data_IF_614826862636
#
_entry.id   IF_614826862636
#
_cell.length_a   1.000
_cell.length_b   1.000
_cell.length_c   1.000
_cell.angle_alpha   90.00
_cell.angle_beta   90.00
_cell.angle_gamma   90.00
#
_symmetry.space_group_name_H-M   'P 1'
#
loop_
_entity.id
_entity.type
_entity.pdbx_description
1 polymer ?
#
# COMPACT_ATOMS: atom_id res chain seq x y z
N UNK A 1 18.50 -20.40 -67.41
CA UNK A 1 19.72 -21.43 -67.27
C UNK A 1 20.15 -21.64 -66.01
N UNK A 2 19.45 -22.77 -65.24
CA UNK A 2 19.42 -24.35 -65.40
C UNK A 2 20.94 -24.69 -65.44
N UNK A 3 21.65 -25.63 -65.02
CA UNK A 3 21.29 -26.79 -64.11
C UNK A 3 22.81 -27.34 -63.40
N UNK A 4 22.68 -27.40 -62.00
CA UNK A 4 22.68 -28.69 -60.85
C UNK A 4 23.64 -29.41 -60.45
N UNK A 5 23.86 -29.48 -59.31
CA UNK A 5 24.04 -30.53 -58.70
C UNK A 5 25.35 -31.49 -58.44
N UNK A 6 26.25 -32.35 -57.94
CA UNK A 6 25.48 -32.99 -56.68
C UNK A 6 26.62 -33.40 -55.45
N UNK A 7 26.43 -33.34 -54.12
CA UNK A 7 26.22 -34.73 -53.54
C UNK A 7 27.31 -35.00 -52.63
N UNK A 8 27.16 -34.91 -51.55
CA UNK A 8 28.40 -35.88 -50.39
C UNK A 8 27.66 -36.25 -49.07
N UNK A 9 26.91 -36.87 -48.60
CA UNK A 9 27.14 -37.99 -47.41
C UNK A 9 26.81 -37.43 -46.04
N UNK A 10 25.68 -37.63 -45.06
CA UNK A 10 25.16 -38.82 -44.51
C UNK A 10 26.29 -39.66 -43.18
N UNK A 11 26.08 -39.36 -42.53
CA UNK A 11 26.36 -39.97 -40.69
C UNK A 11 26.58 -39.10 -39.55
N UNK A 12 26.19 -39.41 -38.86
CA UNK A 12 25.38 -40.20 -38.11
C UNK A 12 24.42 -39.93 -36.66
N UNK A 13 23.41 -40.14 -36.18
CA UNK A 13 22.47 -40.40 -35.21
C UNK A 13 23.67 -40.61 -33.88
N UNK A 14 23.72 -39.40 -32.84
CA UNK A 14 24.00 -40.02 -31.61
C UNK A 14 22.74 -40.14 -30.53
N UNK A 15 21.97 -41.02 -30.66
CA UNK A 15 20.98 -41.21 -30.03
C UNK A 15 21.70 -41.98 -28.23
N UNK A 16 21.51 -40.80 -27.00
CA UNK A 16 21.83 -41.04 -25.54
C UNK A 16 20.53 -41.70 -25.47
N UNK A 17 20.04 -43.17 -25.09
CA UNK A 17 19.55 -44.00 -24.73
C UNK A 17 20.09 -44.09 -22.85
N UNK A 18 19.65 -43.34 -22.02
CA UNK A 18 20.51 -43.73 -20.47
C UNK A 18 18.80 -44.47 -19.81
N UNK A 19 18.89 -45.61 -19.43
CA UNK A 19 18.36 -46.36 -18.92
C UNK A 19 17.51 -46.16 -17.89
N UNK A 20 16.16 -46.40 -18.22
CA UNK A 20 15.69 -46.90 -16.56
C UNK A 20 16.12 -47.92 -15.63
N UNK A 21 16.29 -47.43 -14.58
CA UNK A 21 15.88 -48.25 -13.35
C UNK A 21 14.69 -48.25 -12.32
N UNK A 22 14.10 -49.31 -12.00
CA UNK A 22 13.03 -49.12 -11.22
C UNK A 22 13.17 -49.35 -10.25
N UNK A 23 12.11 -48.64 -9.20
CA UNK A 23 11.52 -49.19 -8.06
C UNK A 23 12.50 -49.16 -6.38
N UNK A 24 12.58 -48.31 -6.01
CA UNK A 24 12.79 -48.88 -4.70
C UNK A 24 11.87 -47.70 -3.67
N UNK A 25 11.14 -48.59 -3.07
CA UNK A 25 9.91 -47.92 -2.17
C UNK A 25 10.70 -46.81 -1.15
N UNK A 26 10.95 -45.82 -0.88
CA UNK A 26 10.81 -45.48 0.43
C UNK A 26 10.40 -43.76 0.11
N UNK A 27 9.28 -43.53 0.31
CA UNK A 27 8.43 -42.11 0.44
C UNK A 27 9.70 -40.88 1.16
N UNK A 28 9.98 -40.80 0.19
CA UNK A 28 11.01 -38.80 1.10
C UNK A 28 9.88 -37.87 0.78
N UNK A 29 9.57 -37.55 1.52
CA UNK A 29 8.04 -36.50 1.56
C UNK A 29 8.21 -35.37 0.66
N UNK A 30 7.71 -34.93 -0.36
CA UNK A 30 7.94 -33.94 -1.60
C UNK A 30 8.26 -32.80 -0.61
N UNK A 31 9.24 -32.17 -1.06
CA UNK A 31 9.92 -30.83 -0.97
C UNK A 31 8.67 -29.67 -1.49
N UNK A 32 8.00 -29.56 -1.31
CA UNK A 32 7.14 -28.55 -1.62
C UNK A 32 7.56 -27.15 -2.43
N UNK A 33 7.54 -26.99 -3.32
CA UNK A 33 7.96 -25.75 -3.61
C UNK A 33 8.22 -24.57 -3.02
N UNK A 34 9.06 -24.01 -2.72
CA UNK A 34 8.93 -22.53 -2.05
C UNK A 34 7.70 -21.63 -2.22
N UNK A 35 6.73 -21.47 -1.50
CA UNK A 35 5.60 -20.81 -1.97
C UNK A 35 6.09 -19.31 -2.16
N UNK A 36 6.43 -18.61 -2.71
CA UNK A 36 6.45 -17.31 -3.26
C UNK A 36 5.09 -16.70 -2.49
N UNK A 37 5.92 -15.98 -1.72
CA UNK A 37 5.09 -15.02 -1.16
C UNK A 37 4.92 -13.79 -1.78
N UNK A 38 3.42 -13.63 -2.69
CA UNK A 38 3.58 -12.47 -3.07
C UNK A 38 3.08 -11.75 -2.18
N UNK A 39 2.68 -10.50 -2.37
CA UNK A 39 2.42 -9.30 -1.24
C UNK A 39 0.49 -9.66 -1.11
N UNK A 40 0.50 -9.51 0.49
CA UNK A 40 -0.19 -10.56 1.07
C UNK A 40 -1.26 -9.40 0.79
N UNK A 41 -2.37 -10.04 -0.05
CA UNK A 41 -3.82 -8.70 -0.07
C UNK A 41 -4.51 -9.28 1.38
N UNK A 42 -4.71 -7.86 2.34
CA UNK A 42 -5.59 -8.25 3.23
C UNK A 42 -6.88 -8.28 2.24
N UNK A 43 -7.26 -9.46 2.61
CA UNK A 43 -8.60 -10.08 2.48
C UNK A 43 -9.99 -9.63 2.98
N UNK A 44 -9.59 -9.54 4.37
CA UNK A 44 -10.82 -9.06 5.28
C UNK A 44 -10.35 -8.19 5.66
N UNK A 45 -11.56 -7.00 5.87
CA UNK A 45 -11.62 -5.76 6.64
C UNK A 45 -11.15 -5.93 8.42
N UNK A 46 -9.92 -5.58 8.68
CA UNK A 46 -9.95 -5.33 10.08
C UNK A 46 -11.09 -4.92 10.98
N UNK A 47 -11.17 -6.03 12.39
CA UNK A 47 -12.71 -5.23 12.85
C UNK A 47 -12.04 -4.08 13.77
N UNK A 48 -13.26 -3.56 14.17
CA UNK A 48 -12.99 -2.06 14.62
C UNK A 48 -12.18 -2.02 16.08
N UNK A 49 -11.90 -3.30 16.49
CA UNK A 49 -10.93 -3.09 17.85
C UNK A 49 -9.60 -3.41 17.42
N UNK A 50 -9.48 -3.68 16.02
CA UNK A 50 -7.97 -3.77 15.54
C UNK A 50 -7.48 -2.57 15.19
N UNK A 51 -8.60 -1.19 15.10
CA UNK A 51 -8.00 -0.02 14.66
C UNK A 51 -7.04 1.22 16.03
N UNK A 52 -5.69 0.83 15.36
CA UNK A 52 -4.34 1.81 16.36
C UNK A 52 -5.50 3.21 16.71
N UNK A 53 -5.23 3.10 18.80
CA UNK A 53 -5.67 4.52 19.12
C UNK A 53 -4.45 6.14 18.44
N UNK A 54 -4.78 6.52 18.87
CA UNK A 54 -4.17 8.41 18.49
C UNK A 54 -2.60 8.50 18.71
N UNK A 55 -2.68 7.36 20.27
CA UNK A 55 -1.30 7.22 20.42
C UNK A 55 -0.16 6.36 19.81
N UNK A 56 -0.57 5.50 19.77
CA UNK A 56 -0.17 4.82 18.32
C UNK A 56 0.01 5.16 16.91
N UNK A 57 -0.79 5.89 16.87
CA UNK A 57 -0.98 6.75 15.50
C UNK A 57 0.17 8.17 15.74
N UNK A 58 0.34 9.08 16.53
CA UNK A 58 1.20 9.61 16.99
C UNK A 58 2.75 9.14 16.89
N UNK A 59 2.68 7.82 17.53
CA UNK A 59 4.39 7.70 17.96
C UNK A 59 4.51 7.20 16.15
N UNK A 60 3.54 6.33 15.20
CA UNK A 60 3.89 6.00 14.15
C UNK A 60 4.60 7.71 13.03
N UNK A 61 3.58 8.89 13.79
CA UNK A 61 4.05 9.59 12.93
C UNK A 61 5.57 10.65 13.23
N UNK A 62 5.99 10.20 14.64
CA UNK A 62 7.05 10.47 14.61
C UNK A 62 7.23 12.59 14.44
N UNK A 63 8.11 12.46 13.98
CA UNK A 63 8.52 14.50 14.47
C UNK A 63 7.30 15.24 13.72
N UNK A 64 6.66 14.48 12.82
CA UNK A 64 5.62 15.34 12.41
C UNK A 64 4.17 15.82 13.11
N UNK A 65 4.53 15.04 14.50
CA UNK A 65 3.69 15.45 15.43
C UNK A 65 4.65 16.22 16.47
N UNK A 66 5.80 16.88 16.24
CA UNK A 66 6.32 17.80 17.10
C UNK A 66 6.08 18.78 17.19
N UNK A 67 5.60 19.47 18.44
CA UNK A 67 5.44 20.88 18.75
C UNK A 67 3.59 20.88 18.36
N UNK A 68 3.05 19.41 18.47
CA UNK A 68 1.35 19.91 18.11
C UNK A 68 0.94 18.99 19.57
N UNK A 69 -0.05 19.51 19.84
CA UNK A 69 -1.04 18.78 21.22
C UNK A 69 -2.27 18.11 20.58
N UNK A 70 -2.49 16.80 21.06
CA UNK A 70 -3.87 15.94 20.67
C UNK A 70 -4.87 16.88 20.54
N UNK A 71 -5.97 17.11 20.04
CA UNK A 71 -6.98 17.51 19.78
C UNK A 71 -8.31 17.18 20.97
N UNK A 72 -7.90 15.37 20.65
CA UNK A 72 -8.51 14.79 21.96
C UNK A 72 -7.48 13.32 21.59
N UNK A 73 -6.98 12.81 22.96
CA UNK A 73 -6.13 11.68 22.99
C UNK A 73 -7.03 10.46 22.68
N UNK A 74 -8.16 10.38 22.81
CA UNK A 74 -8.88 8.92 22.50
C UNK A 74 -9.12 8.97 20.59
N UNK A 75 -9.35 10.65 20.27
CA UNK A 75 -9.83 10.69 18.61
C UNK A 75 -11.36 10.18 18.57
N UNK A 76 -12.02 10.61 17.45
CA UNK A 76 -13.41 10.23 17.20
C UNK A 76 -13.28 9.16 16.48
N UNK A 77 -13.64 7.99 17.44
CA UNK A 77 -14.47 6.89 16.59
C UNK A 77 -15.99 7.17 15.33
N UNK A 78 -15.61 6.65 14.65
CA UNK A 78 -16.93 6.13 13.82
C UNK A 78 -17.45 5.04 13.54
N UNK A 79 -18.29 4.45 13.81
CA UNK A 79 -19.09 3.26 13.68
C UNK A 79 -20.60 3.11 12.61
N UNK A 80 -20.48 2.77 11.44
CA UNK A 80 -21.44 2.71 10.74
C UNK A 80 -21.67 1.91 9.89
N UNK A 81 -22.75 1.69 9.04
CA UNK A 81 -23.40 0.12 8.16
C UNK A 81 -22.38 0.13 6.66
N UNK A 82 -21.96 1.25 6.47
CA UNK A 82 -21.00 1.01 5.25
C UNK A 82 -19.40 1.20 5.26
N UNK A 83 -19.16 1.73 6.73
CA UNK A 83 -17.40 1.93 7.19
C UNK A 83 -17.00 2.18 8.62
N UNK A 84 -16.19 1.83 9.41
CA UNK A 84 -15.94 2.86 10.38
C UNK A 84 -14.89 3.01 10.41
N UNK A 85 -14.07 3.75 11.24
CA UNK A 85 -12.88 4.28 11.59
C UNK A 85 -12.76 5.01 12.64
N UNK A 86 -11.33 5.72 12.83
CA UNK A 86 -10.80 7.02 13.97
C UNK A 86 -9.85 7.73 13.29
N UNK A 87 -10.47 9.57 13.63
CA UNK A 87 -10.11 10.23 12.75
C UNK A 87 -9.17 11.19 14.76
N UNK A 88 -8.05 10.97 14.21
CA UNK A 88 -6.83 11.77 15.30
C UNK A 88 -6.25 13.04 14.35
N UNK A 89 -6.66 14.15 15.67
CA UNK A 89 -5.94 15.05 15.21
C UNK A 89 -5.08 16.41 16.05
N UNK A 90 -4.07 16.92 16.04
CA UNK A 90 -3.03 17.59 17.05
C UNK A 90 -3.23 19.30 16.20
N UNK A 91 -2.87 19.91 16.79
CA UNK A 91 -2.79 21.58 16.76
C UNK A 91 -1.92 21.76 17.58
N UNK A 92 -1.05 23.02 16.49
CA UNK A 92 0.05 23.90 17.60
C UNK A 92 -1.07 25.04 17.62
N UNK A 93 -0.82 25.38 18.96
CA UNK A 93 -1.56 26.66 19.51
C UNK A 93 -0.95 28.15 19.28
N UNK A 94 0.55 27.65 18.82
CA UNK A 94 0.86 28.84 18.64
C UNK A 94 1.88 29.80 17.06
N UNK A 95 0.79 28.36 16.75
CA UNK A 95 1.35 28.99 14.74
C UNK A 95 -0.08 29.07 14.45
N UNK A 96 -1.31 28.31 15.08
CA UNK A 96 -2.56 27.83 14.57
C UNK A 96 -2.50 26.81 13.82
N UNK A 97 -1.30 25.94 13.40
CA UNK A 97 -1.14 24.69 12.70
C UNK A 97 -2.09 23.80 13.19
N UNK A 98 -2.82 22.91 11.77
CA UNK A 98 -3.60 21.66 12.08
C UNK A 98 -3.40 20.82 11.26
N UNK A 99 -3.48 19.35 11.71
CA UNK A 99 -2.66 18.23 11.39
C UNK A 99 -3.59 17.00 11.48
N UNK A 100 -3.65 16.29 10.93
CA UNK A 100 -4.95 14.68 11.26
C UNK A 100 -4.43 13.49 10.28
N UNK A 101 -4.83 12.58 10.74
CA UNK A 101 -4.68 11.25 10.52
C UNK A 101 -5.80 10.72 10.26
N UNK A 102 -6.89 10.07 9.31
CA UNK A 102 -8.01 9.39 9.84
C UNK A 102 -7.68 8.35 8.85
N UNK A 103 -7.99 6.80 9.85
CA UNK A 103 -8.29 5.48 9.15
C UNK A 103 -9.38 5.42 9.20
N UNK A 104 -10.10 4.82 7.75
CA UNK A 104 -11.80 4.50 7.69
C UNK A 104 -11.06 2.68 6.76
N UNK A 105 -11.58 1.97 7.52
CA UNK A 105 -12.33 0.80 6.97
C UNK A 105 -13.76 0.54 5.99
N UNK A 106 -13.39 0.24 4.64
CA UNK A 106 -14.60 0.14 3.88
C UNK A 106 -15.11 -0.93 3.72
N UNK A 107 -16.03 -1.38 4.17
CA UNK A 107 -16.66 -2.84 4.04
C UNK A 107 -16.94 -3.39 2.76
N UNK A 108 -17.43 -2.08 1.04
CA UNK A 108 -16.98 -2.19 0.24
C UNK A 108 -16.23 -1.32 -0.23
N UNK A 109 -14.68 -1.73 -0.67
CA UNK A 109 -13.88 -0.76 -0.47
C UNK A 109 -13.88 -0.11 -2.25
N UNK A 110 -13.23 1.17 -2.53
CA UNK A 110 -12.98 1.45 -4.18
C UNK A 110 -12.07 0.80 -4.53
N UNK A 111 -12.09 0.36 -5.88
CA UNK A 111 -10.95 -0.23 -6.70
C UNK A 111 -10.28 1.03 -6.84
N UNK A 112 -9.10 0.67 -7.18
CA UNK A 112 -7.98 1.65 -8.12
C UNK A 112 -8.44 1.57 -9.47
N UNK A 113 -9.49 0.97 -10.31
CA UNK A 113 -10.11 1.10 -11.62
C UNK A 113 -11.32 1.96 -11.60
N UNK A 114 -11.86 2.56 -10.15
CA UNK A 114 -12.88 3.13 -9.77
C UNK A 114 -12.14 4.74 -9.83
N UNK A 115 -11.07 4.66 -8.89
CA UNK A 115 -10.37 5.89 -8.78
C UNK A 115 -9.93 6.36 -9.85
N UNK A 116 -9.62 5.85 -10.96
CA UNK A 116 -8.60 6.24 -12.36
C UNK A 116 -9.81 6.17 -12.89
N UNK A 117 -11.10 6.02 -13.07
CA UNK A 117 -11.72 6.07 -14.07
C UNK A 117 -12.62 7.72 -13.64
N UNK A 118 -12.36 7.52 -12.37
CA UNK A 118 -12.88 9.68 -11.09
C UNK A 118 -11.67 10.53 -11.78
N UNK A 119 -10.45 9.98 -11.93
CA UNK A 119 -8.98 10.58 -12.59
C UNK A 119 -8.83 11.15 -11.26
N UNK A 120 -8.68 10.24 -10.10
CA UNK A 120 -8.22 10.88 -8.49
C UNK A 120 -6.71 9.64 -8.50
N UNK A 121 -6.55 8.75 -9.49
CA UNK A 121 -5.52 7.68 -8.88
C UNK A 121 -4.23 8.32 -9.68
N UNK A 122 -3.63 8.24 -8.50
CA UNK A 122 -1.63 8.39 -8.44
C UNK A 122 -1.11 6.97 -8.05
N UNK A 123 -0.14 6.23 -9.05
CA UNK A 123 0.86 5.56 -8.50
C UNK A 123 2.11 6.09 -7.36
N UNK A 124 2.23 5.31 -6.50
CA UNK A 124 3.33 5.72 -5.80
C UNK A 124 3.85 4.32 -5.65
N UNK A 125 5.22 3.75 -5.64
CA UNK A 125 6.06 2.47 -5.00
C UNK A 125 5.85 1.90 -3.90
N UNK A 126 5.64 3.03 -2.85
CA UNK A 126 6.01 2.93 -1.68
C UNK A 126 4.53 2.12 -1.31
N UNK A 127 3.51 2.85 -1.89
CA UNK A 127 2.02 2.44 -1.57
C UNK A 127 1.55 0.89 -2.24
N UNK A 128 2.26 1.16 -3.90
CA UNK A 128 2.28 -0.41 -4.36
C UNK A 128 2.88 -1.64 -3.96
N UNK A 129 3.87 -1.30 -3.23
CA UNK A 129 4.58 -2.39 -2.40
C UNK A 129 3.78 -2.77 -1.16
N UNK A 130 2.72 -2.26 -0.78
CA UNK A 130 1.82 -2.53 0.01
C UNK A 130 0.19 -3.35 -1.10
N UNK A 131 0.50 -3.02 -2.07
CA UNK A 131 -0.21 -3.57 -2.52
C UNK A 131 -1.60 -3.09 -3.23
N UNK A 132 -1.43 -1.33 -3.04
CA UNK A 132 -2.05 -0.29 -3.20
C UNK A 132 -1.96 0.90 -3.89
N UNK A 133 -3.01 1.46 -4.15
CA UNK A 133 -2.46 2.98 -4.67
C UNK A 133 -2.98 4.18 -3.95
N UNK A 134 -2.36 5.60 -4.21
CA UNK A 134 -2.76 6.96 -4.08
C UNK A 134 -4.20 6.94 -4.61
N UNK A 135 -5.31 7.94 -3.79
CA UNK A 135 -6.34 8.83 -4.22
C UNK A 135 -6.08 9.88 -4.08
N UNK A 136 -5.82 10.83 -4.51
CA UNK A 136 -5.85 12.49 -4.65
C UNK A 136 -6.12 13.17 -5.15
N UNK A 137 -6.98 14.32 -5.10
CA UNK A 137 -7.18 15.48 -6.11
C UNK A 137 -6.40 15.45 -7.76
N UNK A 138 -7.05 15.57 -8.83
CA UNK A 138 -6.27 16.10 -10.25
C UNK A 138 -5.28 14.69 -10.59
N UNK A 139 -5.14 13.11 -9.80
CA UNK A 139 -4.85 12.10 -10.32
C UNK A 139 -3.19 12.55 -10.36
N UNK A 140 -2.46 13.81 -9.60
CA UNK A 140 -1.21 13.90 -9.80
C UNK A 140 -0.42 14.08 -8.41
N UNK A 141 0.12 13.61 -8.41
CA UNK A 141 1.31 13.73 -7.64
C UNK A 141 2.29 14.29 -7.61
N UNK A 142 2.72 15.62 -6.86
CA UNK A 142 3.63 16.66 -6.94
C UNK A 142 4.58 15.95 -5.40
N UNK A 143 5.07 15.18 -5.06
CA UNK A 143 5.22 15.22 -3.80
C UNK A 143 6.72 15.94 -2.62
N UNK A 144 6.64 17.37 -3.75
CA UNK A 144 7.08 18.48 -2.93
C UNK A 144 6.12 19.90 -2.84
N UNK A 145 4.70 19.24 -3.26
CA UNK A 145 3.30 20.39 -2.81
C UNK A 145 3.48 20.18 -1.40
N UNK A 146 2.72 21.41 -0.99
CA UNK A 146 2.30 21.45 0.28
C UNK A 146 0.86 20.30 0.82
N UNK A 147 0.89 19.95 2.01
CA UNK A 147 -0.31 19.61 2.07
C UNK A 147 -1.63 20.54 2.36
N UNK A 148 -2.50 20.05 1.69
CA UNK A 148 -3.52 21.13 1.92
C UNK A 148 -4.86 20.24 2.93
N UNK A 149 -5.99 20.73 2.96
CA UNK A 149 -7.40 20.30 3.71
C UNK A 149 -7.46 18.92 3.14
N UNK A 150 -7.26 18.58 1.76
CA UNK A 150 -7.59 17.01 1.29
C UNK A 150 -6.57 16.62 1.07
N UNK A 151 -5.84 15.73 1.54
CA UNK A 151 -4.61 14.71 1.55
C UNK A 151 -4.88 13.99 0.57
N UNK A 152 -3.49 13.12 0.73
CA UNK A 152 -3.39 12.19 0.06
C UNK A 152 -4.35 10.89 0.42
N UNK A 153 -4.73 10.12 0.19
CA UNK A 153 -5.68 8.61 0.30
C UNK A 153 -4.83 7.41 -0.03
N UNK A 154 -4.26 7.03 1.11
CA UNK A 154 -3.33 5.75 1.12
C UNK A 154 -4.21 4.30 0.85
N UNK A 155 -4.67 3.87 -0.09
CA UNK A 155 -5.92 2.68 -0.13
C UNK A 155 -5.15 1.48 -0.26
N UNK A 156 -5.78 0.50 0.79
CA UNK A 156 -5.14 -0.83 0.35
C UNK A 156 -5.89 -2.06 1.26
N UNK A 157 -6.09 -2.78 -0.23
CA UNK A 157 -7.61 -3.22 0.25
C UNK A 157 -8.51 -2.23 0.98
N UNK A 158 -9.22 -2.94 1.73
CA UNK A 158 -10.60 -2.31 2.65
C UNK A 158 -10.05 -0.86 3.57
N UNK A 159 -8.79 -0.43 3.80
CA UNK A 159 -8.29 0.50 4.44
C UNK A 159 -7.62 1.30 3.97
N UNK A 160 -8.13 2.75 4.06
CA UNK A 160 -7.95 4.05 3.51
C UNK A 160 -7.12 4.59 4.78
N UNK A 161 -6.39 5.66 4.65
CA UNK A 161 -5.39 6.38 5.47
C UNK A 161 -5.08 7.48 4.61
N UNK A 162 -6.01 8.67 5.30
CA UNK A 162 -5.58 10.15 4.95
C UNK A 162 -5.16 10.72 6.03
N UNK A 163 -3.72 11.45 5.48
CA UNK A 163 -3.14 12.58 6.33
C UNK A 163 -3.06 13.40 5.57
N UNK A 164 -4.21 15.03 6.44
CA UNK A 164 -4.62 15.94 6.19
C UNK A 164 -3.78 17.16 6.68
N UNK A 165 -4.18 18.46 6.29
CA UNK A 165 -3.31 19.46 7.52
C UNK A 165 -4.18 20.75 6.96
N UNK A 166 -4.47 21.80 8.01
CA UNK A 166 -4.70 22.78 7.11
C UNK A 166 -4.08 24.37 6.61
N UNK A 167 -2.92 23.69 5.91
CA UNK A 167 -1.64 24.74 5.37
C UNK A 167 -1.13 25.84 6.44
N UNK A 168 -1.22 25.76 7.69
CA UNK A 168 -0.72 26.85 8.30
C UNK A 168 0.15 26.83 9.01
N UNK A 169 1.35 27.51 9.78
CA UNK A 169 2.46 27.32 10.72
C UNK A 169 3.00 26.02 9.72
N UNK A 170 3.83 25.59 10.93
CA UNK A 170 4.53 23.97 11.10
C UNK A 170 3.59 22.79 10.39
N UNK A 171 2.51 22.66 10.25
CA UNK A 171 1.28 22.19 9.13
C UNK A 171 1.51 22.36 7.44
N UNK A 172 1.42 23.77 7.42
CA UNK A 172 1.65 24.18 6.18
C UNK A 172 3.18 23.86 5.36
N UNK A 173 4.39 23.29 6.45
CA UNK A 173 5.57 23.05 5.68
C UNK A 173 5.73 21.29 5.50
N UNK A 174 4.63 20.48 5.65
CA UNK A 174 4.66 19.02 5.30
C UNK A 174 4.14 19.04 4.12
N UNK A 175 4.49 18.11 3.63
CA UNK A 175 4.78 17.98 1.77
C UNK A 175 4.06 16.99 1.73
N UNK A 176 3.07 16.70 0.30
CA UNK A 176 2.76 15.18 0.01
C UNK A 176 3.35 14.05 0.13
N UNK A 177 4.91 14.10 -0.49
CA UNK A 177 5.47 12.97 0.10
C UNK A 177 5.74 12.64 1.71
N UNK A 178 5.32 13.74 2.46
CA UNK A 178 5.94 13.24 3.94
C UNK A 178 4.88 12.73 4.44
N UNK A 179 3.47 13.32 3.64
CA UNK A 179 2.06 12.72 3.94
C UNK A 179 1.65 11.50 3.55
N UNK A 180 2.33 11.11 2.26
CA UNK A 180 2.09 9.66 2.44
C UNK A 180 3.02 9.00 2.77
N UNK A 181 4.44 8.80 3.28
CA UNK A 181 5.21 8.63 4.06
C UNK A 181 4.56 7.93 5.74
N UNK A 182 4.31 9.23 6.14
CA UNK A 182 2.85 9.10 7.25
C UNK A 182 2.12 8.05 7.00
N UNK A 183 1.15 7.94 5.79
CA UNK A 183 -0.07 7.23 5.95
C UNK A 183 0.33 5.68 5.53
N UNK A 184 1.55 5.62 5.22
CA UNK A 184 1.97 4.25 4.81
C UNK A 184 2.56 3.42 6.30
N UNK A 185 3.50 4.61 7.12
CA UNK A 185 3.55 4.13 8.78
C UNK A 185 2.26 3.51 9.10
N UNK A 186 1.23 4.90 9.25
CA UNK A 186 -0.05 4.05 10.15
C UNK A 186 -0.73 2.65 9.38
N UNK A 187 -0.75 2.95 8.75
CA UNK A 187 -1.51 1.82 7.55
C UNK A 187 0.06 0.47 8.09
N UNK A 188 0.55 0.40 8.21
CA UNK A 188 1.41 -0.70 8.73
C UNK A 188 1.26 -1.04 10.26
N UNK A 189 0.77 -0.42 11.25
CA UNK A 189 -0.42 -0.75 12.59
C UNK A 189 -1.02 -1.33 12.16
N UNK A 190 -1.67 -1.94 11.51
CA UNK A 190 -2.81 -2.57 10.84
C UNK A 190 -2.76 -4.17 10.57
N UNK A 191 -1.50 -4.51 10.31
CA UNK A 191 -0.91 -5.39 9.44
C UNK A 191 -0.09 -6.75 10.34
#
# INVERSE_FOLDING_TARGET
>A
MSVFRAAGRIGLLAFAVSTLVACGDNAEPASTPPVTSGPHIVSAPPPPEALPGCTAIATALGELVTGFEAVDEAGTRQDGDVSYGISCAWRNAADGGAFGAIVIVDREPLTAADMQRAGLYAEDARVSALGGFVAIPDGLLDGKAPLGPVGPQVIVGPVTVTIAGNGRGTAGAITLDQALDAAVAVHRLMR
#
